data_IF_028570301424
#
_entry.id   IF_028570301424
#
_cell.length_a   1.000
_cell.length_b   1.000
_cell.length_c   1.000
_cell.angle_alpha   90.00
_cell.angle_beta   90.00
_cell.angle_gamma   90.00
#
_symmetry.space_group_name_H-M   'P 1'
#
loop_
_entity.id
_entity.type
_entity.pdbx_description
1 polymer ?
#
# COMPACT_ATOMS: atom_id res chain seq x y z
N UNK A 1 -11.29 12.88 -3.81
CA UNK A 1 -10.03 12.77 -3.65
C UNK A 1 -9.55 11.43 -4.54
N UNK A 2 -8.52 11.43 -5.90
CA UNK A 2 -8.16 10.90 -6.92
C UNK A 2 -7.26 10.26 -6.50
N UNK A 3 -7.30 9.00 -6.48
CA UNK A 3 -6.50 8.15 -5.93
C UNK A 3 -5.86 7.38 -7.63
N UNK A 4 -6.39 7.66 -9.16
CA UNK A 4 -5.65 7.02 -9.83
C UNK A 4 -4.87 8.29 -10.41
N UNK A 5 -3.66 8.63 -10.99
CA UNK A 5 -3.19 9.02 -11.85
C UNK A 5 -2.57 8.69 -13.38
N UNK A 6 -3.07 9.33 -13.79
CA UNK A 6 -2.13 8.87 -15.57
C UNK A 6 -0.75 9.26 -15.70
N UNK A 7 -0.10 8.42 -15.61
CA UNK A 7 2.00 8.94 -16.14
C UNK A 7 1.60 8.26 -17.37
N UNK A 8 2.44 9.09 -17.98
CA UNK A 8 3.12 9.26 -19.53
C UNK A 8 4.77 8.35 -19.08
N UNK A 9 4.49 7.10 -19.66
CA UNK A 9 6.15 6.36 -19.46
C UNK A 9 7.03 7.53 -20.77
N UNK A 10 8.04 7.39 -20.62
CA UNK A 10 8.85 8.02 -21.64
C UNK A 10 9.13 6.42 -22.63
N UNK A 11 9.65 7.03 -24.18
CA UNK A 11 10.36 6.04 -24.26
C UNK A 11 11.78 6.15 -24.07
N UNK A 12 12.02 4.81 -23.82
CA UNK A 12 12.98 3.81 -23.24
C UNK A 12 13.52 2.81 -23.12
N UNK A 13 14.85 2.33 -23.19
CA UNK A 13 15.27 0.88 -23.04
C UNK A 13 14.87 0.08 -21.77
N UNK A 14 14.15 -0.98 -22.12
CA UNK A 14 13.55 -1.78 -20.59
C UNK A 14 14.30 -2.91 -20.74
N UNK A 15 14.97 -3.65 -19.45
CA UNK A 15 15.56 -4.45 -19.20
C UNK A 15 14.04 -5.56 -18.97
N UNK A 16 14.40 -6.58 -19.65
CA UNK A 16 13.75 -7.68 -19.25
C UNK A 16 14.03 -8.47 -18.36
N UNK A 17 13.74 -9.65 -17.95
CA UNK A 17 13.86 -10.22 -16.59
C UNK A 17 14.86 -11.47 -16.93
N UNK A 18 15.36 -11.53 -18.44
CA UNK A 18 16.46 -12.11 -18.95
C UNK A 18 17.63 -11.41 -19.41
N UNK A 19 17.77 -10.49 -18.97
CA UNK A 19 18.44 -9.29 -19.07
C UNK A 19 19.03 -8.95 -20.41
N UNK A 20 17.93 -9.31 -21.34
CA UNK A 20 18.04 -8.77 -22.82
C UNK A 20 17.03 -6.75 -22.56
N UNK A 21 17.10 -6.03 -23.29
CA UNK A 21 17.51 -4.80 -23.48
C UNK A 21 16.11 -4.89 -25.06
N UNK A 22 15.31 -4.09 -24.77
CA UNK A 22 14.15 -3.50 -25.54
C UNK A 22 13.72 -2.54 -25.61
N UNK A 23 13.67 -1.80 -27.23
CA UNK A 23 13.47 -0.56 -26.75
C UNK A 23 11.59 -0.26 -27.16
N UNK A 24 11.21 0.26 -25.53
CA UNK A 24 9.77 0.26 -25.86
C UNK A 24 8.76 1.88 -25.79
N UNK A 25 7.84 1.81 -26.54
CA UNK A 25 7.39 3.31 -26.65
C UNK A 25 6.49 3.71 -25.82
N UNK A 26 7.12 4.91 -25.62
CA UNK A 26 6.10 6.15 -24.84
C UNK A 26 5.24 5.51 -24.72
N UNK A 27 4.13 5.31 -23.36
CA UNK A 27 2.97 4.69 -23.59
C UNK A 27 2.41 5.72 -21.90
N UNK A 28 0.73 5.79 -22.45
CA UNK A 28 -0.26 6.62 -20.81
C UNK A 28 -0.83 5.46 -20.39
N UNK A 29 -0.22 5.40 -19.23
CA UNK A 29 -1.10 4.11 -18.35
C UNK A 29 -1.82 5.13 -17.30
N UNK A 30 -2.74 4.19 -16.45
CA UNK A 30 -3.45 4.78 -15.60
C UNK A 30 -2.98 3.66 -14.46
N UNK A 31 -2.23 4.74 -13.30
CA UNK A 31 -1.35 4.27 -11.96
C UNK A 31 -2.12 4.55 -10.76
N UNK A 32 -2.34 3.80 -9.48
CA UNK A 32 -2.31 4.10 -8.52
C UNK A 32 -1.37 4.96 -7.69
N UNK A 33 -1.61 6.34 -7.65
CA UNK A 33 -1.26 7.46 -6.83
C UNK A 33 -0.81 6.53 -5.81
N UNK A 34 -0.92 5.78 -4.69
CA UNK A 34 -0.44 6.11 -3.46
C UNK A 34 0.21 5.11 -3.68
N UNK A 35 0.46 3.99 -4.25
CA UNK A 35 1.65 3.02 -4.68
C UNK A 35 2.93 3.75 -5.51
N UNK A 36 2.72 4.47 -6.11
CA UNK A 36 3.64 4.99 -6.90
C UNK A 36 4.17 6.40 -6.56
N UNK A 37 3.61 6.86 -6.00
CA UNK A 37 3.91 7.63 -4.45
C UNK A 37 3.65 7.33 -3.23
N UNK A 38 4.56 7.00 -2.69
CA UNK A 38 4.29 6.12 -1.37
C UNK A 38 4.18 7.62 -0.18
N UNK A 39 5.07 8.40 -0.12
CA UNK A 39 5.18 9.49 0.83
C UNK A 39 4.15 9.92 1.37
N UNK A 40 3.02 9.91 0.18
CA UNK A 40 1.68 10.50 0.47
C UNK A 40 0.64 9.89 1.63
N UNK A 41 0.84 8.23 1.46
CA UNK A 41 0.27 7.34 1.89
C UNK A 41 0.65 6.50 3.93
N UNK A 42 2.02 6.98 3.66
CA UNK A 42 2.48 6.17 4.59
C UNK A 42 2.25 7.38 6.06
N UNK A 43 1.68 8.66 6.30
CA UNK A 43 0.86 8.67 7.27
C UNK A 43 -0.24 8.11 7.25
N UNK A 44 -1.51 7.39 6.82
CA UNK A 44 -2.49 6.56 6.95
C UNK A 44 -2.16 5.53 7.26
N UNK A 45 -1.12 4.70 7.10
CA UNK A 45 -0.63 3.22 7.10
C UNK A 45 -0.64 2.87 8.76
N UNK A 46 0.38 4.17 9.19
CA UNK A 46 0.23 4.16 10.85
C UNK A 46 -1.09 4.01 11.82
N UNK A 47 -2.01 4.80 11.28
CA UNK A 47 -3.32 4.66 12.07
C UNK A 47 -4.34 2.84 11.95
N UNK A 48 -4.05 3.06 13.53
CA UNK A 48 -4.61 1.17 13.72
C UNK A 48 -6.14 0.96 12.50
N UNK A 49 -7.11 1.50 13.16
CA UNK A 49 -8.25 1.06 12.08
C UNK A 49 -7.88 1.72 10.79
N UNK A 50 -7.91 2.62 10.31
CA UNK A 50 -7.59 3.80 9.23
C UNK A 50 -6.35 2.98 8.17
N UNK A 51 -5.42 2.39 8.94
CA UNK A 51 -4.20 1.98 8.12
C UNK A 51 -4.74 0.33 7.52
N UNK A 52 -5.15 -0.21 8.29
CA UNK A 52 -5.94 -1.89 7.88
C UNK A 52 -6.76 -1.58 6.74
N UNK A 53 -7.95 -0.71 7.07
CA UNK A 53 -8.82 -0.24 5.90
C UNK A 53 -7.96 -0.08 4.95
N UNK A 54 -6.64 1.29 4.27
CA UNK A 54 -6.51 1.70 3.64
C UNK A 54 -5.52 0.13 3.27
N UNK A 55 -4.89 -0.35 3.91
CA UNK A 55 -4.04 -1.67 3.13
C UNK A 55 -4.79 -2.68 2.29
N UNK A 56 -6.19 -2.81 2.81
CA UNK A 56 -7.18 -3.72 1.92
C UNK A 56 -7.38 -2.80 0.24
N UNK A 57 -7.90 -1.64 1.41
CA UNK A 57 -7.73 -0.94 -0.47
C UNK A 57 -6.49 -0.43 -1.19
N UNK A 58 -5.34 -0.96 -0.88
CA UNK A 58 -4.35 -0.98 -1.84
C UNK A 58 -3.97 -1.98 -1.81
N UNK A 59 -4.47 -3.02 -1.82
CA UNK A 59 -4.41 -4.55 -2.20
C UNK A 59 -5.42 -4.75 -3.61
N UNK A 60 -6.33 -3.86 -3.12
CA UNK A 60 -7.43 -4.37 -4.10
C UNK A 60 -7.09 -3.50 -5.72
N UNK A 61 -6.83 -2.33 -5.18
CA UNK A 61 -6.45 -1.65 -6.35
C UNK A 61 -5.34 -1.89 -7.21
N UNK A 62 -4.32 -2.96 -6.35
CA UNK A 62 -3.05 -3.65 -6.99
C UNK A 62 -3.60 -3.93 -8.00
N UNK A 63 -4.44 -5.11 -7.63
CA UNK A 63 -5.01 -5.85 -8.56
C UNK A 63 -6.30 -5.77 -9.65
N UNK A 64 -6.83 -4.55 -9.64
CA UNK A 64 -7.94 -3.86 -10.13
C UNK A 64 -7.24 -2.92 -11.30
N UNK A 65 -5.86 -1.88 -10.49
CA UNK A 65 -5.72 -0.91 -11.65
C UNK A 65 -4.43 -1.38 -12.05
N UNK A 66 -3.39 -2.05 -11.59
CA UNK A 66 -2.56 -2.45 -12.07
C UNK A 66 -2.31 -3.08 -13.25
N UNK A 67 -3.62 -4.06 -13.26
CA UNK A 67 -3.75 -5.14 -13.63
C UNK A 67 -3.97 -4.74 -15.34
N UNK A 68 -4.83 -3.33 -15.01
CA UNK A 68 -5.32 -2.95 -16.41
C UNK A 68 -4.07 -1.83 -17.21
N UNK A 69 -3.61 -1.68 -15.99
CA UNK A 69 -2.04 -1.06 -16.46
C UNK A 69 -1.06 -2.42 -17.61
N UNK A 70 -0.72 -2.99 -16.61
CA UNK A 70 -0.46 -4.09 -17.88
C UNK A 70 -0.67 -4.62 -18.49
N UNK A 71 -1.84 -4.76 -19.16
CA UNK A 71 -2.80 -5.49 -20.38
C UNK A 71 -2.70 -4.24 -20.67
N UNK A 72 -1.87 -2.88 -20.98
CA UNK A 72 -1.69 -2.03 -22.35
C UNK A 72 -0.38 -2.25 -22.50
N UNK A 73 0.68 -2.80 -21.48
CA UNK A 73 2.08 -2.94 -22.01
C UNK A 73 2.03 -4.40 -22.62
N UNK A 74 3.17 -4.42 -23.82
CA UNK A 74 3.45 -5.13 -23.98
C UNK A 74 4.71 -6.07 -23.79
N UNK A 75 5.10 -5.37 -22.61
CA UNK A 75 5.79 -6.28 -21.76
C UNK A 75 5.53 -6.29 -20.10
N UNK A 76 6.50 -6.71 -19.21
CA UNK A 76 6.70 -7.14 -17.93
C UNK A 76 7.38 -6.03 -17.18
N UNK A 77 6.87 -4.83 -16.34
CA UNK A 77 8.02 -4.13 -16.14
C UNK A 77 8.63 -5.02 -14.96
N UNK A 78 10.22 -4.55 -15.10
CA UNK A 78 11.20 -5.02 -14.14
C UNK A 78 11.58 -3.80 -13.34
N UNK A 79 12.22 -4.41 -11.91
CA UNK A 79 12.66 -3.50 -11.15
C UNK A 79 14.05 -2.87 -11.42
N UNK A 80 15.18 -3.55 -11.98
CA UNK A 80 16.13 -3.16 -12.22
C UNK A 80 16.30 -2.15 -13.88
N UNK A 81 14.90 -2.37 -14.70
CA UNK A 81 15.70 -1.35 -15.33
C UNK A 81 15.44 0.42 -14.82
N UNK A 82 16.15 0.88 -16.11
CA UNK A 82 16.71 1.95 -15.64
C UNK A 82 16.28 3.13 -15.75
N UNK A 83 15.18 3.18 -16.11
CA UNK A 83 13.78 4.24 -15.92
C UNK A 83 13.43 3.92 -14.97
N UNK A 84 13.21 4.94 -13.88
CA UNK A 84 12.92 5.06 -12.46
C UNK A 84 10.98 4.50 -12.90
N UNK A 85 10.33 5.42 -13.44
CA UNK A 85 9.09 5.37 -13.49
C UNK A 85 8.99 4.01 -14.03
N UNK A 86 9.39 3.40 -15.05
CA UNK A 86 9.24 1.83 -15.57
C UNK A 86 9.58 1.20 -14.21
N UNK A 87 10.47 1.34 -13.92
CA UNK A 87 10.73 -0.08 -12.38
C UNK A 87 10.13 0.04 -11.39
N UNK A 88 9.49 1.44 -10.78
CA UNK A 88 8.24 1.51 -9.89
C UNK A 88 6.93 0.93 -10.09
N UNK A 89 6.66 0.18 -11.42
CA UNK A 89 5.50 -0.59 -11.70
C UNK A 89 5.87 -1.74 -10.85
N UNK A 90 6.86 -2.53 -10.66
CA UNK A 90 7.38 -3.44 -10.58
C UNK A 90 6.81 -4.04 -9.25
N UNK A 91 5.87 -5.17 -8.75
CA UNK A 91 5.38 -5.69 -7.45
C UNK A 91 5.80 -5.56 -6.51
N UNK A 92 6.94 -5.57 -6.47
CA UNK A 92 8.15 -5.79 -4.88
C UNK A 92 7.69 -3.87 -4.57
N UNK A 93 7.89 -3.00 -5.00
CA UNK A 93 7.64 -1.68 -4.52
C UNK A 93 6.11 -1.88 -3.53
N UNK A 94 5.27 -2.52 -3.86
CA UNK A 94 3.92 -3.07 -2.92
C UNK A 94 4.20 -3.71 -2.06
N UNK A 95 5.05 -4.69 -1.32
CA UNK A 95 5.64 -5.45 -0.43
C UNK A 95 5.23 -4.38 1.18
N UNK A 96 6.76 -3.57 0.71
CA UNK A 96 6.63 -3.22 2.35
C UNK A 96 5.72 -2.15 2.27
N UNK A 97 5.26 -1.08 1.72
CA UNK A 97 4.01 -0.54 1.87
C UNK A 97 2.25 -1.22 2.48
N UNK A 98 2.43 -2.68 1.80
CA UNK A 98 1.55 -3.14 2.58
C UNK A 98 1.78 -3.89 3.53
N UNK A 99 3.26 -4.17 4.09
CA UNK A 99 3.52 -4.92 5.30
C UNK A 99 3.76 -4.13 6.32
N UNK A 100 4.06 -2.90 5.84
CA UNK A 100 4.19 -1.40 7.15
C UNK A 100 2.85 -1.01 7.16
N UNK A 101 1.50 -1.31 5.98
CA UNK A 101 0.18 -0.90 7.04
C UNK A 101 -0.51 -2.09 7.48
N UNK A 102 0.26 -3.44 7.54
CA UNK A 102 -0.37 -4.68 8.65
C UNK A 102 0.03 -4.48 9.83
N UNK A 103 1.41 -3.90 9.54
CA UNK A 103 2.87 -4.52 11.04
C UNK A 103 2.11 -2.79 11.80
N UNK A 104 1.72 -1.76 11.17
CA UNK A 104 1.58 -0.39 12.09
C UNK A 104 -0.12 -0.27 12.12
N UNK A 105 -0.89 -0.89 11.72
CA UNK A 105 -2.19 -1.20 11.93
C UNK A 105 -2.43 -1.66 12.80
N UNK A 106 -1.97 -3.33 12.77
CA UNK A 106 -2.22 -4.43 13.90
C UNK A 106 -1.27 -3.81 15.08
N UNK A 107 -0.06 -3.52 15.09
CA UNK A 107 0.48 -3.46 16.18
C UNK A 107 0.09 -2.04 16.91
N UNK A 108 -0.33 -1.24 16.42
CA UNK A 108 -1.50 -0.11 17.16
C UNK A 108 -2.43 -0.66 17.79
N UNK A 109 -3.35 -1.41 17.62
CA UNK A 109 -4.25 -2.28 17.69
C UNK A 109 -4.44 -2.68 18.73
N UNK A 110 -3.24 -3.24 19.14
CA UNK A 110 -2.61 -4.46 20.40
C UNK A 110 -3.04 -3.34 21.69
N UNK A 111 -1.87 -2.27 21.43
CA UNK A 111 -1.70 -1.54 22.97
C UNK A 111 -3.35 -0.74 23.41
N UNK A 112 -3.94 -0.47 22.57
CA UNK A 112 -5.24 0.15 22.47
C UNK A 112 -6.27 -1.00 22.95
N UNK A 113 -6.54 -2.30 22.60
CA UNK A 113 -7.26 -3.55 23.63
C UNK A 113 -7.02 -3.66 24.36
N UNK A 114 -5.61 -3.62 25.09
CA UNK A 114 -5.13 -3.83 26.24
C UNK A 114 -5.61 -2.56 27.04
N UNK A 115 -5.57 -1.39 26.68
CA UNK A 115 -5.89 0.12 27.41
C UNK A 115 -7.30 -0.17 27.75
N UNK A 116 -7.86 -1.05 26.68
CA UNK A 116 -10.02 -1.06 26.41
C UNK A 116 -10.13 -1.88 27.77
N UNK A 117 -9.50 -3.31 27.72
CA UNK A 117 -9.54 -4.30 28.43
C UNK A 117 -8.93 -3.79 29.80
N UNK A 118 -8.15 -3.42 30.10
CA UNK A 118 -7.58 -2.65 31.30
C UNK A 118 -8.96 -1.59 31.95
N UNK A 119 -9.08 -0.53 31.31
CA UNK A 119 -10.27 0.20 32.02
C UNK A 119 -11.47 -0.61 31.77
N UNK A 120 -11.72 -1.26 31.46
CA UNK A 120 -13.53 -2.66 31.04
C UNK A 120 -12.98 -3.10 32.84
N UNK A 121 -11.92 -4.05 32.44
CA UNK A 121 -11.49 -4.04 34.37
C UNK A 121 -11.64 -3.39 35.24
N UNK A 122 -11.11 -2.17 35.31
CA UNK A 122 -11.47 -0.97 36.33
C UNK A 122 -12.75 -1.15 36.67
N UNK A 123 -13.46 -0.62 36.11
CA UNK A 123 -14.73 -0.14 35.54
C UNK A 123 -15.58 -1.04 36.47
N UNK A 124 -15.19 -2.79 36.29
CA UNK A 124 -16.16 -3.69 36.97
C UNK A 124 -15.93 -3.82 37.79
N UNK A 125 -14.76 -3.46 38.37
CA UNK A 125 -14.21 -3.71 40.23
C UNK A 125 -14.71 -2.38 40.45
N UNK A 126 -14.77 -1.21 39.94
CA UNK A 126 -15.71 -0.11 40.23
C UNK A 126 -17.36 -0.03 40.89
N UNK A 127 -17.66 -0.65 39.98
CA UNK A 127 -19.19 -0.73 40.06
C UNK A 127 -19.21 -2.15 40.96
N UNK A 128 -18.68 -3.05 41.41
CA UNK A 128 -18.66 -4.04 42.11
C UNK A 128 -18.71 -3.59 43.76
N UNK A 129 -17.20 -2.36 43.69
CA UNK A 129 -17.23 -1.59 45.07
C UNK A 129 -18.09 -0.60 45.56
N UNK A 130 -18.96 -0.17 44.57
CA UNK A 130 -19.80 0.61 44.64
C UNK A 130 -21.61 -0.09 45.08
N UNK A 131 -21.28 -1.35 44.83
CA UNK A 131 -22.76 -2.06 44.92
C UNK A 131 -22.34 -2.68 46.61
N UNK A 132 -21.68 -2.37 46.97
CA UNK A 132 -21.29 -2.74 48.21
C UNK A 132 -21.39 -1.91 49.00
N UNK A 133 -21.08 -0.32 48.97
CA UNK A 133 -21.42 0.64 50.01
C UNK A 133 -22.47 1.32 49.95
#
# INVERSE_FOLDING_TARGET
MMFSVYITLPTHMHTSEKNTFIFVPGTKISVCKTAYFPELSMRFLVTPLIGLIFTIFLIYRRFTIMRAAYSKLDYTPNKHCEDKLCSRLHPEYYIPLVTTGILGGIGALIPLLVLGIVMCMIMKILKKLCIFI
#
